data_IF_935445432900
#
_entry.id   IF_935445432900
#
_cell.length_a   1.000
_cell.length_b   1.000
_cell.length_c   1.000
_cell.angle_alpha   90.00
_cell.angle_beta   90.00
_cell.angle_gamma   90.00
#
_symmetry.space_group_name_H-M   'P 1'
#
loop_
_entity.id
_entity.type
_entity.pdbx_description
1 polymer ?
#
# COMPACT_ATOMS: atom_id res chain seq x y z
N UNK A 1 0.77 -45.78 19.33
CA UNK A 1 1.34 -45.08 20.47
C UNK A 1 1.90 -43.79 20.00
N UNK A 2 1.30 -42.78 20.20
CA UNK A 2 1.22 -41.77 20.29
C UNK A 2 1.70 -40.38 19.04
N UNK A 3 0.76 -40.06 18.20
CA UNK A 3 1.11 -39.12 17.54
C UNK A 3 0.41 -38.25 18.25
N UNK A 4 0.50 -36.81 18.75
CA UNK A 4 -0.06 -35.86 19.73
C UNK A 4 1.18 -34.78 19.10
N UNK A 5 0.88 -33.65 18.56
CA UNK A 5 0.83 -32.60 19.11
C UNK A 5 2.27 -31.59 18.77
N UNK A 6 2.03 -31.18 17.01
CA UNK A 6 2.04 -29.91 16.49
C UNK A 6 1.14 -29.47 16.16
N UNK A 7 0.44 -28.79 16.70
CA UNK A 7 -0.89 -27.81 16.83
C UNK A 7 -0.13 -26.55 17.77
N UNK A 8 0.86 -25.86 16.51
CA UNK A 8 1.40 -24.92 17.00
C UNK A 8 0.72 -23.85 17.49
N UNK A 9 0.69 -22.78 18.27
CA UNK A 9 -0.08 -22.52 19.86
C UNK A 9 -1.04 -21.51 18.40
N UNK A 10 -2.59 -21.58 17.87
CA UNK A 10 -3.07 -20.86 17.31
C UNK A 10 -3.33 -19.20 18.54
N UNK A 11 -3.11 -18.20 17.81
CA UNK A 11 -3.32 -17.21 19.36
C UNK A 11 -4.83 -17.16 19.22
N UNK A 12 -5.25 -16.93 20.79
CA UNK A 12 -6.88 -16.83 21.31
C UNK A 12 -7.23 -15.71 20.31
N UNK A 13 -8.16 -16.05 19.66
CA UNK A 13 -9.00 -14.73 19.50
C UNK A 13 -9.08 -13.33 20.13
N UNK A 14 -9.15 -12.08 19.54
CA UNK A 14 -8.98 -11.13 20.40
C UNK A 14 -9.96 -10.74 20.60
N UNK A 15 -11.40 -11.04 20.02
CA UNK A 15 -13.16 -10.80 20.15
C UNK A 15 -13.68 -11.72 19.19
N UNK A 16 -14.97 -12.03 19.90
CA UNK A 16 -15.56 -13.07 19.18
C UNK A 16 -16.87 -12.03 17.72
N UNK A 17 -17.20 -13.18 17.07
CA UNK A 17 -17.32 -12.55 15.65
C UNK A 17 -19.10 -11.47 15.98
N UNK A 18 -19.84 -11.80 17.02
CA UNK A 18 -20.93 -10.94 17.77
C UNK A 18 -20.43 -9.22 18.46
N UNK A 19 -19.34 -9.63 18.61
CA UNK A 19 -18.29 -8.11 19.01
C UNK A 19 -17.81 -7.31 17.82
N UNK A 20 -17.32 -8.23 16.90
CA UNK A 20 -17.01 -7.29 15.45
C UNK A 20 -18.09 -7.05 15.06
N UNK A 21 -19.06 -7.73 14.76
CA UNK A 21 -20.17 -7.25 13.90
C UNK A 21 -20.73 -6.05 14.77
N UNK A 22 -20.93 -5.94 15.32
CA UNK A 22 -21.19 -4.53 16.66
C UNK A 22 -20.30 -3.51 16.36
N UNK A 23 -19.33 -3.84 16.94
CA UNK A 23 -17.44 -2.20 16.56
C UNK A 23 -18.11 -2.33 15.48
N UNK A 24 -18.03 -2.92 14.53
CA UNK A 24 -18.58 -2.57 13.30
C UNK A 24 -19.32 -1.90 12.76
N UNK A 25 -20.48 -1.94 12.75
CA UNK A 25 -22.09 -1.16 13.27
C UNK A 25 -21.46 0.33 13.51
N UNK A 26 -21.43 -0.09 14.80
CA UNK A 26 -20.91 1.54 15.19
C UNK A 26 -19.88 2.50 14.65
N UNK A 27 -19.46 1.98 14.03
CA UNK A 27 -17.82 2.85 12.96
C UNK A 27 -18.90 3.75 12.26
N UNK A 28 -18.36 5.24 12.35
CA UNK A 28 -19.34 6.37 11.68
C UNK A 28 -17.54 7.52 11.33
N UNK A 29 -18.02 8.44 10.36
CA UNK A 29 -17.20 8.90 9.50
C UNK A 29 -16.25 9.89 10.94
N UNK A 30 -15.41 10.45 11.38
CA UNK A 30 -14.97 10.95 11.75
C UNK A 30 -14.68 12.49 11.44
N UNK A 31 -14.82 13.35 11.78
CA UNK A 31 -14.27 14.84 11.29
C UNK A 31 -12.77 14.88 11.76
N UNK A 32 -12.40 16.04 10.77
CA UNK A 32 -10.91 16.32 11.05
C UNK A 32 -10.45 17.31 12.30
N UNK A 33 -11.38 17.70 13.24
CA UNK A 33 -11.60 18.29 14.53
C UNK A 33 -11.60 17.64 15.38
N UNK A 34 -12.24 16.28 15.17
CA UNK A 34 -12.16 15.28 16.43
C UNK A 34 -11.09 14.49 16.47
N UNK A 35 -10.08 14.76 15.70
CA UNK A 35 -8.81 13.59 15.86
C UNK A 35 -8.11 14.62 17.62
N UNK A 36 -7.24 13.31 17.37
CA UNK A 36 -6.56 13.43 19.03
C UNK A 36 -7.61 13.68 20.29
N UNK A 37 -9.40 13.72 19.88
CA UNK A 37 -10.18 14.05 21.29
C UNK A 37 -10.11 12.88 22.20
N UNK A 38 -11.15 13.11 23.01
CA UNK A 38 -11.57 11.25 23.90
C UNK A 38 -12.25 10.65 23.28
N UNK A 39 -13.39 11.19 22.26
CA UNK A 39 -14.22 10.21 21.72
C UNK A 39 -12.96 9.83 19.92
N UNK A 40 -12.21 10.09 19.70
CA UNK A 40 -11.02 9.82 18.17
C UNK A 40 -10.41 8.63 19.46
N UNK A 41 -10.27 9.18 20.20
CA UNK A 41 -8.96 8.06 21.18
C UNK A 41 -9.86 6.30 21.64
N UNK A 42 -11.41 6.57 21.64
CA UNK A 42 -11.95 5.20 22.06
C UNK A 42 -12.33 4.80 20.39
N UNK A 43 -12.50 5.80 19.85
CA UNK A 43 -12.63 5.26 17.85
C UNK A 43 -11.52 4.19 18.05
N UNK A 44 -10.47 4.95 17.45
CA UNK A 44 -8.71 4.60 17.39
C UNK A 44 -8.70 2.85 18.33
N UNK A 45 -8.77 3.31 19.44
CA UNK A 45 -9.26 1.69 20.21
C UNK A 45 -9.55 0.53 19.47
N UNK A 46 -11.39 0.85 18.82
CA UNK A 46 -12.29 0.02 18.26
C UNK A 46 -11.18 -0.37 17.01
N UNK A 47 -10.91 0.11 15.99
CA UNK A 47 -10.13 0.48 14.60
C UNK A 47 -8.97 -1.15 15.12
N UNK A 48 -8.35 -0.38 16.18
CA UNK A 48 -6.95 -1.04 16.57
C UNK A 48 -7.04 -2.48 16.57
N UNK A 49 -8.45 -2.90 17.72
CA UNK A 49 -8.82 -4.08 18.31
C UNK A 49 -9.20 -4.88 16.45
N UNK A 50 -10.10 -3.95 15.82
CA UNK A 50 -10.59 -4.71 14.88
C UNK A 50 -9.42 -5.09 13.63
N UNK A 51 -8.57 -4.33 13.75
CA UNK A 51 -6.96 -4.45 12.57
C UNK A 51 -6.12 -5.46 13.50
N UNK A 52 -6.21 -5.86 14.36
CA UNK A 52 -5.70 -6.82 15.09
C UNK A 52 -6.12 -8.11 15.12
N UNK A 53 -7.53 -8.54 15.21
CA UNK A 53 -8.65 -9.51 15.06
C UNK A 53 -8.07 -10.20 13.42
N UNK A 54 -8.36 -9.14 12.57
CA UNK A 54 -8.68 -9.52 11.76
C UNK A 54 -6.65 -9.61 10.79
N UNK A 55 -6.04 -9.56 11.20
CA UNK A 55 -4.44 -9.86 11.06
C UNK A 55 -4.35 -11.63 11.89
N UNK A 56 -5.04 -11.79 12.89
CA UNK A 56 -5.19 -12.85 13.57
C UNK A 56 -5.72 -13.89 11.95
N UNK A 57 -7.00 -13.97 12.10
CA UNK A 57 -7.96 -14.27 11.25
C UNK A 57 -7.01 -14.32 9.39
N UNK A 58 -6.20 -13.13 9.10
CA UNK A 58 -5.40 -13.44 8.15
C UNK A 58 -4.12 -15.09 8.05
N UNK A 59 -3.72 -15.13 9.69
CA UNK A 59 -2.37 -15.11 9.95
C UNK A 59 -2.85 -16.73 10.31
N UNK A 60 -3.85 -17.09 10.95
CA UNK A 60 -4.66 -18.62 10.87
C UNK A 60 -5.64 -19.00 9.51
N UNK A 61 -5.80 -18.49 8.38
CA UNK A 61 -6.14 -18.42 7.38
C UNK A 61 -7.97 -19.47 8.01
N UNK A 62 -8.21 -18.41 8.65
CA UNK A 62 -9.70 -18.65 9.34
C UNK A 62 -10.32 -17.62 8.79
N UNK A 63 -11.70 -18.03 9.24
CA UNK A 63 -12.81 -16.66 8.34
C UNK A 63 -12.53 -15.83 8.93
N UNK A 64 -12.86 -14.46 8.06
CA UNK A 64 -12.59 -13.05 7.79
C UNK A 64 -13.57 -12.60 8.30
N UNK A 65 -14.66 -12.47 9.17
CA UNK A 65 -15.78 -12.18 9.80
C UNK A 65 -15.58 -10.75 10.63
N UNK A 66 -14.28 -9.91 10.44
CA UNK A 66 -14.12 -8.54 10.74
C UNK A 66 -14.30 -7.77 9.12
N UNK A 67 -13.67 -8.38 8.36
CA UNK A 67 -13.80 -8.11 7.21
C UNK A 67 -15.23 -7.91 6.37
N UNK A 68 -15.90 -9.53 6.69
CA UNK A 68 -17.63 -9.34 6.37
C UNK A 68 -18.57 -8.70 7.06
N UNK A 69 -18.24 -8.12 8.49
CA UNK A 69 -18.77 -7.05 9.66
C UNK A 69 -18.35 -5.58 8.51
N UNK A 70 -17.28 -5.45 8.31
CA UNK A 70 -16.98 -4.11 7.40
C UNK A 70 -18.23 -3.78 6.04
N UNK A 71 -18.34 -5.26 5.49
CA UNK A 71 -18.51 -4.62 4.01
C UNK A 71 -20.20 -5.07 4.19
N UNK A 72 -20.79 -5.98 5.12
CA UNK A 72 -21.81 -6.16 5.53
C UNK A 72 -22.74 -5.03 5.86
N UNK A 73 -22.05 -4.22 6.90
CA UNK A 73 -22.61 -2.80 7.54
C UNK A 73 -22.30 -1.73 6.34
N UNK A 74 -21.65 -1.73 5.80
CA UNK A 74 -21.43 -0.39 4.43
C UNK A 74 -20.52 0.03 5.41
N UNK A 75 -18.96 -0.35 5.95
CA UNK A 75 -17.92 0.88 6.41
C UNK A 75 -16.76 1.04 5.51
N UNK A 76 -17.09 0.58 4.21
CA UNK A 76 -15.61 0.73 3.55
C UNK A 76 -15.27 2.83 3.08
N UNK A 77 -16.58 2.56 2.83
CA UNK A 77 -16.46 4.39 2.81
C UNK A 77 -15.79 5.14 3.90
N UNK A 78 -16.28 4.69 5.47
CA UNK A 78 -15.95 4.90 6.23
C UNK A 78 -14.61 5.07 6.71
N UNK A 79 -14.23 3.15 5.79
CA UNK A 79 -12.28 3.29 6.19
C UNK A 79 -12.03 4.28 5.62
N UNK A 80 -12.02 4.99 4.26
CA UNK A 80 -11.12 5.45 3.06
C UNK A 80 -11.67 7.29 3.47
N UNK A 81 -12.58 7.31 4.40
CA UNK A 81 -12.83 8.93 4.89
C UNK A 81 -11.97 9.02 5.60
N UNK A 82 -12.06 7.94 6.66
CA UNK A 82 -10.97 8.30 8.07
C UNK A 82 -9.70 8.15 7.40
N UNK A 83 -9.36 7.47 6.23
CA UNK A 83 -8.12 7.50 6.08
C UNK A 83 -7.04 8.75 5.75
N UNK A 84 -8.18 9.24 4.91
CA UNK A 84 -7.58 10.82 3.80
C UNK A 84 -8.39 11.83 5.20
N UNK A 85 -9.00 12.19 6.20
CA UNK A 85 -9.39 13.13 7.60
C UNK A 85 -7.63 12.86 8.01
N UNK A 86 -7.33 11.28 8.26
CA UNK A 86 -5.51 11.07 9.13
C UNK A 86 -4.69 11.61 8.05
N UNK A 87 -4.45 11.28 6.93
CA UNK A 87 -3.61 12.38 5.76
C UNK A 87 -3.94 13.10 6.04
N UNK A 88 -4.94 13.79 5.90
CA UNK A 88 -4.93 15.52 6.06
C UNK A 88 -4.79 16.42 7.26
N UNK A 89 -4.88 15.70 8.34
CA UNK A 89 -4.43 15.76 9.69
C UNK A 89 -3.09 16.00 9.78
N UNK A 90 -2.18 15.11 9.69
CA UNK A 90 -1.07 14.61 9.77
C UNK A 90 0.11 15.64 8.68
N UNK A 91 -0.49 15.70 7.91
CA UNK A 91 0.10 16.76 6.53
C UNK A 91 -0.10 18.28 7.02
N UNK A 92 -1.05 19.19 7.52
CA UNK A 92 -1.70 20.38 7.74
C UNK A 92 -1.98 21.01 9.28
N UNK A 93 -1.26 19.52 10.43
CA UNK A 93 -1.80 19.74 12.02
C UNK A 93 -0.20 19.48 12.01
N UNK A 94 -0.36 18.08 11.99
CA UNK A 94 1.14 17.47 12.82
C UNK A 94 2.43 18.63 12.92
N UNK A 95 2.69 19.04 11.63
CA UNK A 95 3.70 20.38 11.48
C UNK A 95 3.55 21.19 12.62
N UNK A 96 2.78 21.85 13.08
CA UNK A 96 2.17 23.15 13.86
C UNK A 96 2.41 22.76 15.47
N UNK A 97 2.08 21.25 15.41
CA UNK A 97 1.86 21.30 17.33
C UNK A 97 3.28 20.47 17.36
N UNK A 98 3.51 19.46 16.83
CA UNK A 98 4.69 18.63 17.42
C UNK A 98 5.48 19.04 17.98
N UNK A 99 6.16 19.96 18.27
CA UNK A 99 7.52 20.68 18.19
C UNK A 99 6.93 21.34 19.88
N UNK A 100 5.32 21.79 19.90
CA UNK A 100 5.33 22.24 21.56
C UNK A 100 4.53 21.03 22.28
N UNK A 101 4.09 20.13 21.34
CA UNK A 101 3.17 18.95 22.33
C UNK A 101 4.11 17.90 22.46
N UNK A 102 5.23 17.58 21.46
CA UNK A 102 6.12 16.57 21.82
C UNK A 102 6.51 16.21 23.21
N UNK A 103 7.04 17.14 24.07
CA UNK A 103 8.12 16.97 25.57
C UNK A 103 6.52 16.46 26.33
N UNK A 104 5.28 16.39 26.35
CA UNK A 104 4.08 16.26 27.25
C UNK A 104 2.95 15.34 27.10
N UNK A 105 2.93 15.48 25.20
CA UNK A 105 1.76 14.83 24.64
C UNK A 105 2.49 13.50 23.85
N UNK A 106 3.18 13.28 23.61
CA UNK A 106 4.51 12.59 22.84
C UNK A 106 3.22 11.13 22.45
N UNK A 107 2.84 10.66 23.17
CA UNK A 107 2.12 9.45 23.11
C UNK A 107 1.05 9.55 22.12
N UNK A 108 0.19 10.78 22.34
CA UNK A 108 -0.90 11.01 21.57
C UNK A 108 -0.58 11.31 20.14
N UNK A 109 0.75 12.27 19.76
CA UNK A 109 1.04 12.54 18.76
C UNK A 109 1.48 11.08 18.20
N UNK A 110 2.18 10.28 18.47
CA UNK A 110 2.41 8.58 18.08
C UNK A 110 1.08 8.18 17.62
N UNK A 111 0.47 8.07 18.76
CA UNK A 111 -1.82 6.94 18.04
C UNK A 111 -1.88 7.76 17.18
N UNK A 112 -1.88 9.56 16.99
CA UNK A 112 -1.99 9.76 15.23
C UNK A 112 -1.67 9.38 14.50
N UNK A 113 -0.08 9.49 14.63
CA UNK A 113 0.21 8.85 13.18
C UNK A 113 0.23 7.43 13.10
N UNK A 114 0.19 6.28 14.19
CA UNK A 114 -0.12 5.37 13.96
C UNK A 114 -1.44 5.07 13.62
N UNK A 115 -2.54 5.51 13.49
CA UNK A 115 -3.72 5.07 13.46
C UNK A 115 -4.17 5.36 11.98
N UNK A 116 -3.17 5.83 10.95
CA UNK A 116 -2.99 5.59 9.37
C UNK A 116 -2.63 4.53 9.17
N UNK A 117 -1.89 3.80 9.81
CA UNK A 117 -1.27 2.61 9.50
C UNK A 117 -2.48 1.28 9.79
N UNK A 118 -3.23 1.24 10.88
CA UNK A 118 -4.24 0.61 11.15
C UNK A 118 -5.74 0.57 9.87
N UNK A 119 -5.37 1.85 9.35
CA UNK A 119 -6.85 2.32 8.89
C UNK A 119 -6.56 1.78 7.39
N UNK A 120 -5.11 2.00 6.70
CA UNK A 120 -4.73 1.27 5.53
C UNK A 120 -4.23 -0.32 6.20
N UNK A 121 -4.23 -0.64 6.76
CA UNK A 121 -4.00 -2.25 6.75
C UNK A 121 -5.17 -3.09 7.17
N UNK A 122 -6.33 -2.07 7.46
CA UNK A 122 -7.55 -2.88 7.45
C UNK A 122 -8.09 -3.12 6.19
N UNK A 123 -8.07 -1.69 5.52
CA UNK A 123 -8.58 -1.81 4.16
C UNK A 123 -7.52 -2.70 2.97
N UNK A 124 -6.27 -3.16 3.38
CA UNK A 124 -5.43 -4.36 2.80
C UNK A 124 -6.06 -5.58 2.92
N UNK A 125 -6.18 -5.69 3.84
CA UNK A 125 -7.55 -7.01 4.12
C UNK A 125 -8.94 -7.14 3.61
N UNK A 126 -9.04 -5.92 3.94
CA UNK A 126 -10.53 -5.87 2.96
C UNK A 126 -10.42 -6.56 1.68
N UNK A 127 -9.70 -5.62 0.76
CA UNK A 127 -9.21 -5.34 -0.70
C UNK A 127 -9.06 -6.58 -0.87
N UNK A 128 -8.50 -7.31 -0.46
CA UNK A 128 -8.25 -8.56 -0.67
C UNK A 128 -9.26 -9.60 -1.69
N UNK A 129 -10.39 -9.39 -1.08
CA UNK A 129 -11.84 -9.07 -2.04
C UNK A 129 -12.44 -8.43 -2.64
N UNK A 130 -13.00 -8.89 -4.54
CA UNK A 130 -13.24 -8.11 -5.13
C UNK A 130 -14.53 -7.22 -4.27
N UNK A 131 -15.37 -7.57 -3.92
CA UNK A 131 -16.38 -7.22 -3.00
C UNK A 131 -16.31 -6.19 -2.43
N UNK A 132 -15.26 -6.21 -1.16
CA UNK A 132 -14.62 -4.80 -0.48
C UNK A 132 -14.33 -3.86 -1.47
N UNK A 133 -13.81 -4.12 -2.60
CA UNK A 133 -12.44 -3.14 -3.56
C UNK A 133 -14.77 -2.31 -4.12
N UNK A 134 -15.52 -3.01 -4.78
CA UNK A 134 -16.34 -2.67 -5.19
C UNK A 134 -17.58 -1.85 -4.23
N UNK A 135 -17.73 -2.09 -2.90
CA UNK A 135 -18.19 -1.54 -1.87
C UNK A 135 -17.55 0.09 -1.61
N UNK A 136 -16.22 0.20 -1.92
CA UNK A 136 -15.83 1.70 -2.14
C UNK A 136 -15.85 2.59 -2.81
N UNK A 137 -17.18 2.22 -3.45
CA UNK A 137 -17.59 2.96 -5.29
C UNK A 137 -16.86 4.07 -5.89
N UNK A 138 -17.25 5.68 -5.51
CA UNK A 138 -16.30 6.56 -6.20
C UNK A 138 -15.81 7.01 -5.37
N UNK A 139 -15.39 6.98 -3.80
CA UNK A 139 -14.40 7.53 -3.16
C UNK A 139 -12.99 6.44 -3.14
N UNK A 140 -13.18 5.24 -3.88
CA UNK A 140 -11.68 4.18 -4.37
C UNK A 140 -11.17 5.83 -5.19
N UNK A 141 -11.40 7.15 -5.93
CA UNK A 141 -10.71 8.25 -6.52
C UNK A 141 -9.55 8.58 -5.47
N UNK A 142 -10.44 8.98 -4.27
CA UNK A 142 -9.55 9.49 -3.34
C UNK A 142 -8.53 8.52 -2.83
N UNK A 143 -8.92 7.44 -2.48
CA UNK A 143 -8.32 6.52 -2.12
C UNK A 143 -7.03 6.22 -3.16
N UNK A 144 -7.36 6.27 -4.38
CA UNK A 144 -6.65 6.19 -5.82
C UNK A 144 -4.85 7.36 -5.49
N UNK A 145 -5.78 8.76 -4.92
CA UNK A 145 -5.00 9.57 -4.60
C UNK A 145 -4.30 9.55 -3.64
N UNK A 146 -4.66 9.07 -2.42
CA UNK A 146 -3.59 8.94 -1.34
C UNK A 146 -2.37 7.76 -1.84
N UNK A 147 -2.79 7.14 -2.58
CA UNK A 147 -2.18 5.91 -2.58
C UNK A 147 -1.16 6.22 -3.64
N UNK A 148 -1.01 6.86 -4.77
CA UNK A 148 -0.19 7.91 -5.86
C UNK A 148 0.60 8.62 -4.77
N UNK A 149 0.29 9.66 -3.87
CA UNK A 149 0.98 10.30 -2.68
C UNK A 149 1.86 9.28 -2.16
N UNK A 150 1.63 8.58 -1.58
CA UNK A 150 2.69 7.03 -1.21
C UNK A 150 3.70 5.98 -1.78
N UNK A 151 2.48 6.47 -2.63
CA UNK A 151 3.59 6.05 -4.52
C UNK A 151 5.09 6.80 -4.03
N UNK A 152 4.83 7.94 -4.92
CA UNK A 152 5.33 9.48 -5.09
C UNK A 152 6.61 9.74 -4.52
N UNK A 153 5.96 9.48 -2.72
CA UNK A 153 7.08 9.18 -1.52
C UNK A 153 7.91 7.98 -1.78
N UNK A 154 7.59 6.88 -1.80
CA UNK A 154 8.23 5.54 -2.20
C UNK A 154 9.45 6.25 -2.62
N UNK A 155 9.16 6.87 -3.90
CA UNK A 155 10.18 6.66 -5.27
C UNK A 155 11.59 7.70 -4.90
N UNK A 156 10.72 9.19 -4.07
CA UNK A 156 11.56 10.06 -3.72
C UNK A 156 12.17 9.51 -2.61
N UNK A 157 11.60 8.75 -1.58
CA UNK A 157 12.76 8.41 -0.63
C UNK A 157 13.91 7.75 -1.33
N UNK A 158 13.84 6.71 -2.08
CA UNK A 158 14.27 5.57 -3.07
C UNK A 158 15.59 6.66 -3.81
N UNK A 159 15.12 7.79 -4.25
CA UNK A 159 16.35 8.22 -4.94
C UNK A 159 16.84 9.37 -4.32
N UNK A 160 16.31 10.03 -2.64
CA UNK A 160 17.25 10.49 -2.00
C UNK A 160 18.49 9.35 -1.19
N UNK A 161 18.76 7.98 -1.27
CA UNK A 161 19.49 7.18 -0.93
C UNK A 161 19.03 6.65 0.54
N UNK A 162 18.84 5.46 0.66
CA UNK A 162 18.80 5.01 2.22
C UNK A 162 20.52 5.95 2.50
N UNK A 163 20.31 6.37 3.38
CA UNK A 163 21.38 6.76 4.28
C UNK A 163 21.87 4.88 4.38
N UNK A 164 22.83 5.09 4.72
CA UNK A 164 23.64 3.77 5.36
C UNK A 164 23.34 3.73 6.42
N UNK A 165 22.03 2.92 7.09
CA UNK A 165 21.31 3.34 8.14
C UNK A 165 21.84 2.45 9.57
N UNK A 166 23.23 3.52 9.50
CA UNK A 166 24.21 2.50 10.83
C UNK A 166 23.40 2.53 12.41
N UNK A 167 23.18 1.34 12.78
CA UNK A 167 22.06 0.87 13.45
C UNK A 167 21.99 1.65 14.86
N UNK A 168 21.30 2.80 15.18
CA UNK A 168 21.52 3.56 16.15
C UNK A 168 22.02 3.03 17.60
N UNK A 169 23.07 3.61 18.40
CA UNK A 169 23.32 2.86 19.35
C UNK A 169 22.65 2.93 20.57
N UNK A 170 22.49 2.20 21.49
CA UNK A 170 21.48 2.53 22.45
C UNK A 170 21.78 3.53 23.24
N UNK A 171 22.96 4.59 23.46
CA UNK A 171 23.26 5.73 24.00
C UNK A 171 22.97 6.97 22.93
N UNK A 172 22.86 6.82 21.93
CA UNK A 172 21.56 7.73 20.77
C UNK A 172 20.05 7.21 20.93
N UNK A 173 19.75 6.33 21.34
CA UNK A 173 18.03 6.06 21.62
C UNK A 173 17.40 6.70 22.76
N UNK A 174 18.40 6.38 23.61
CA UNK A 174 18.76 7.42 25.22
C UNK A 174 18.03 8.76 25.34
N UNK A 175 19.39 9.27 24.31
CA UNK A 175 19.52 10.33 24.23
C UNK A 175 18.48 11.51 23.26
N UNK A 176 17.79 10.61 22.33
CA UNK A 176 17.15 11.51 21.34
C UNK A 176 16.32 11.81 22.45
N UNK A 177 15.88 13.31 21.58
CA UNK A 177 14.43 13.82 22.54
C UNK A 177 12.76 13.44 21.87
N UNK A 178 12.02 13.80 22.25
CA UNK A 178 10.94 13.05 22.25
C UNK A 178 9.81 13.32 21.17
N UNK A 179 10.65 15.13 20.74
CA UNK A 179 10.38 15.16 19.04
C UNK A 179 10.97 14.45 17.96
N UNK A 180 12.76 13.98 17.87
CA UNK A 180 13.02 13.26 16.93
C UNK A 180 12.51 11.88 17.15
N UNK A 181 12.01 11.50 18.23
CA UNK A 181 11.52 10.16 18.53
C UNK A 181 10.31 10.08 17.66
N UNK A 182 9.56 11.04 17.93
CA UNK A 182 8.33 11.15 17.25
C UNK A 182 8.27 11.30 15.93
N UNK A 183 9.65 12.36 15.05
CA UNK A 183 10.15 12.31 13.77
C UNK A 183 10.46 10.88 13.34
N UNK A 184 11.08 9.95 13.77
CA UNK A 184 11.74 8.59 13.73
C UNK A 184 10.28 8.02 13.13
N UNK A 185 9.56 7.77 14.58
CA UNK A 185 8.44 6.69 14.16
C UNK A 185 7.47 6.67 13.39
N UNK A 186 7.30 8.60 12.75
CA UNK A 186 5.72 8.83 11.52
C UNK A 186 7.20 8.46 10.62
N UNK A 187 8.46 8.47 10.67
CA UNK A 187 8.78 8.12 8.99
C UNK A 187 8.48 6.83 9.06
N UNK A 188 9.25 5.38 9.79
CA UNK A 188 8.61 4.55 9.95
C UNK A 188 7.45 4.12 9.56
N UNK A 189 5.99 4.47 10.08
CA UNK A 189 5.04 4.48 10.27
C UNK A 189 4.81 4.85 8.37
N UNK A 190 5.26 6.08 8.10
CA UNK A 190 4.75 6.66 6.62
C UNK A 190 5.19 5.58 5.47
N UNK A 191 6.56 5.08 6.38
CA UNK A 191 6.81 4.03 4.98
C UNK A 191 6.53 2.78 4.56
N UNK A 192 5.63 2.16 6.43
CA UNK A 192 5.06 1.07 6.10
C UNK A 192 3.27 1.45 5.56
N UNK A 193 2.69 2.67 5.76
CA UNK A 193 1.63 3.04 5.07
C UNK A 193 1.79 3.06 3.29
N UNK A 194 3.32 3.33 3.21
CA UNK A 194 3.09 3.57 1.82
C UNK A 194 3.59 2.42 0.86
N UNK A 195 4.35 1.27 1.29
CA UNK A 195 4.26 -0.03 1.46
C UNK A 195 2.82 -0.68 1.14
N UNK A 196 1.96 -0.47 1.87
CA UNK A 196 0.42 -1.08 2.16
C UNK A 196 -0.25 -0.16 0.94
N UNK A 197 0.07 0.49 0.20
CA UNK A 197 -0.40 1.66 -0.36
C UNK A 197 -0.11 0.69 -2.21
N UNK A 198 1.08 0.82 -2.00
CA UNK A 198 1.46 -0.20 -3.23
C UNK A 198 0.82 -1.46 -3.34
N UNK A 199 0.51 -1.93 -2.12
CA UNK A 199 -0.48 -3.26 -2.39
C UNK A 199 -1.70 -2.84 -2.43
N UNK A 200 -2.51 -1.97 -2.04
CA UNK A 200 -3.76 -1.23 -2.75
C UNK A 200 -4.05 -0.83 -4.00
N UNK A 201 -2.84 -0.22 -4.43
CA UNK A 201 -3.05 0.10 -6.04
C UNK A 201 -3.03 -1.20 -6.81
N UNK A 202 -2.37 -1.91 -6.59
CA UNK A 202 -2.77 -3.29 -7.34
C UNK A 202 -3.37 -4.48 -6.87
N UNK A 203 -4.65 -4.44 -5.92
CA UNK A 203 -5.86 -4.66 -5.92
C UNK A 203 -7.29 -3.63 -6.62
N UNK A 204 -6.54 -2.56 -6.28
CA UNK A 204 -7.42 -1.66 -7.67
C UNK A 204 -7.08 -2.22 -8.86
N UNK A 205 -5.92 -2.70 -9.56
CA UNK A 205 -5.65 -3.40 -10.70
C UNK A 205 -6.38 -4.20 -11.16
N UNK A 206 -6.23 -5.25 -9.93
CA UNK A 206 -6.64 -6.45 -10.06
C UNK A 206 -8.51 -6.73 -10.77
N UNK A 207 -9.53 -5.54 -9.67
CA UNK A 207 -10.62 -5.45 -10.07
C UNK A 207 -11.05 -4.20 -11.09
N UNK A 208 -10.04 -3.50 -11.97
CA UNK A 208 -10.05 -2.52 -13.38
C UNK A 208 -11.91 -2.84 -13.91
N UNK A 209 -12.00 -3.88 -14.36
CA UNK A 209 -13.33 -4.03 -14.58
C UNK A 209 -14.66 -3.87 -13.92
N UNK A 210 -14.52 -3.48 -12.22
CA UNK A 210 -15.17 -3.11 -11.63
C UNK A 210 -15.42 -1.93 -11.05
N UNK A 211 -13.94 -1.23 -11.50
CA UNK A 211 -14.08 0.21 -10.94
C UNK A 211 -15.09 1.31 -11.59
N UNK A 212 -15.09 2.12 -10.69
CA UNK A 212 -15.44 3.30 -11.42
C UNK A 212 -15.10 3.87 -12.66
N UNK A 213 -15.36 5.13 -13.45
CA UNK A 213 -14.64 5.15 -14.59
C UNK A 213 -13.56 6.34 -14.22
N UNK A 214 -14.19 7.16 -13.39
CA UNK A 214 -13.77 8.21 -12.37
C UNK A 214 -11.87 7.27 -12.05
N UNK A 215 -12.09 6.14 -11.24
CA UNK A 215 -10.94 6.04 -10.46
C UNK A 215 -10.08 5.65 -11.74
N UNK A 216 -10.15 4.66 -12.53
CA UNK A 216 -9.07 4.64 -14.01
C UNK A 216 -8.77 5.36 -14.11
N UNK A 217 -9.80 6.79 -15.19
CA UNK A 217 -8.86 7.86 -15.44
C UNK A 217 -8.12 8.67 -14.48
N UNK A 218 -8.25 8.49 -13.26
CA UNK A 218 -7.73 9.29 -12.63
C UNK A 218 -6.22 8.33 -12.07
N UNK A 219 -6.34 7.11 -11.71
CA UNK A 219 -4.82 6.36 -11.93
C UNK A 219 -3.86 6.36 -13.24
N UNK A 220 -4.25 6.62 -14.52
CA UNK A 220 -3.70 6.34 -15.92
C UNK A 220 -3.66 7.81 -16.12
N UNK A 221 -4.84 8.86 -16.23
CA UNK A 221 -4.39 9.82 -17.10
C UNK A 221 -3.62 10.37 -16.25
N UNK A 222 -4.74 11.30 -15.03
CA UNK A 222 -4.31 11.96 -14.04
C UNK A 222 -2.41 11.83 -12.90
N UNK A 223 -3.09 11.16 -12.81
CA UNK A 223 -1.28 10.83 -11.89
C UNK A 223 -0.26 9.77 -12.33
N UNK A 224 -0.87 9.01 -13.34
CA UNK A 224 0.33 7.82 -14.29
C UNK A 224 1.02 6.87 -13.36
N UNK A 225 0.08 6.08 -12.98
CA UNK A 225 0.36 5.55 -11.71
C UNK A 225 1.41 4.35 -12.42
N UNK A 226 1.93 4.05 -13.82
CA UNK A 226 2.23 3.40 -14.45
C UNK A 226 3.59 3.97 -14.55
N UNK A 227 4.12 5.08 -14.65
CA UNK A 227 5.05 5.90 -14.58
C UNK A 227 5.89 5.96 -12.85
N UNK A 228 4.94 6.70 -12.20
CA UNK A 228 5.36 5.98 -10.38
C UNK A 228 5.72 4.88 -10.20
N UNK A 229 4.99 3.65 -10.58
CA UNK A 229 5.32 2.31 -10.29
C UNK A 229 6.65 1.74 -10.91
N UNK A 230 7.24 2.39 -11.92
CA UNK A 230 8.51 1.87 -12.88
C UNK A 230 9.56 2.11 -11.82
N UNK A 231 9.70 3.15 -11.42
CA UNK A 231 11.27 3.54 -10.64
C UNK A 231 11.19 2.98 -9.39
N UNK A 232 10.19 2.42 -9.10
CA UNK A 232 10.63 1.32 -7.26
C UNK A 232 10.78 0.11 -8.01
N UNK A 233 10.76 -0.63 -9.16
CA UNK A 233 12.02 -1.63 -9.41
C UNK A 233 12.81 -0.98 -9.99
N UNK A 234 13.67 0.30 -9.80
CA UNK A 234 14.99 0.52 -10.26
C UNK A 234 15.59 0.63 -8.99
N UNK A 235 15.26 1.01 -8.02
CA UNK A 235 15.78 1.54 -6.77
C UNK A 235 14.08 1.30 -5.50
N UNK A 236 14.45 -0.57 -5.28
CA UNK A 236 13.45 -0.97 -4.38
C UNK A 236 13.74 0.00 -3.09
N UNK A 237 12.49 0.52 -2.58
CA UNK A 237 13.09 1.00 -1.31
C UNK A 237 12.50 0.16 0.13
N UNK A 238 12.07 -0.90 -0.37
CA UNK A 238 12.17 -2.46 0.77
C UNK A 238 12.77 -3.46 0.87
N UNK A 239 14.28 -2.37 0.31
CA UNK A 239 15.46 -3.26 0.58
C UNK A 239 16.46 -2.36 0.70
N UNK A 240 17.49 -2.75 1.64
CA UNK A 240 18.38 -1.75 2.30
C UNK A 240 19.78 -3.22 3.24
N UNK A 241 20.50 -2.04 3.13
CA UNK A 241 21.91 -2.76 3.97
C UNK A 241 21.71 -2.11 5.16
N UNK A 242 22.11 -2.98 6.98
CA UNK A 242 22.16 -2.29 7.73
C UNK A 242 23.29 -3.12 8.38
N UNK A 243 24.46 -2.55 8.56
CA UNK A 243 25.24 -2.74 9.57
C UNK A 243 25.85 -4.45 9.06
N UNK A 244 25.84 -4.37 7.44
CA UNK A 244 26.53 -5.16 6.31
C UNK A 244 25.68 -6.28 6.46
N UNK A 245 24.62 -6.17 7.04
CA UNK A 245 23.15 -7.37 6.57
C UNK A 245 22.50 -6.78 5.26
N UNK A 246 21.86 -7.71 4.84
CA UNK A 246 20.68 -7.22 3.80
C UNK A 246 19.80 -7.31 4.66
N UNK A 247 19.13 -6.63 4.62
CA UNK A 247 17.42 -6.29 5.01
C UNK A 247 16.44 -6.20 3.74
N UNK A 248 14.87 -6.73 4.38
CA UNK A 248 14.19 -6.86 3.26
C UNK A 248 13.15 -5.78 4.47
N UNK A 249 11.79 -5.38 3.44
CA UNK A 249 10.58 -5.11 4.65
C UNK A 249 9.53 -6.06 4.60
N UNK A 250 8.67 -6.78 5.03
CA UNK A 250 7.84 -7.72 4.55
C UNK A 250 6.80 -7.53 5.92
N UNK A 251 5.59 -7.89 5.62
CA UNK A 251 4.99 -7.71 7.13
C UNK A 251 5.16 -6.48 7.55
N UNK A 252 4.81 -5.42 7.45
CA UNK A 252 4.70 -4.31 8.59
C UNK A 252 6.38 -4.27 9.41
N UNK A 253 7.27 -4.72 8.67
CA UNK A 253 8.99 -5.05 9.51
C UNK A 253 9.86 -5.21 8.81
N UNK A 254 10.95 -4.78 9.49
CA UNK A 254 12.37 -5.13 8.72
C UNK A 254 13.09 -6.35 8.90
N UNK A 255 13.22 -7.09 8.35
CA UNK A 255 14.09 -8.51 8.67
C UNK A 255 15.24 -8.97 7.55
N UNK A 256 16.49 -9.79 8.23
CA UNK A 256 17.77 -9.58 7.52
C UNK A 256 17.48 -10.60 6.92
N UNK A 257 17.83 -10.50 5.44
CA UNK A 257 17.45 -11.45 3.90
C UNK A 257 18.70 -12.41 4.26
N UNK A 258 19.14 -13.26 4.17
CA UNK A 258 19.94 -14.66 3.64
C UNK A 258 20.16 -14.45 2.40
N UNK A 259 21.61 -14.81 2.71
CA UNK A 259 22.53 -14.36 1.33
C UNK A 259 21.60 -15.60 -0.17
N UNK A 260 21.20 -16.83 0.50
CA UNK A 260 20.49 -17.72 -0.40
C UNK A 260 19.33 -16.86 -1.26
N UNK A 261 18.66 -16.12 0.06
CA UNK A 261 17.43 -15.82 -1.07
C UNK A 261 17.53 -14.59 -1.40
N UNK A 262 18.72 -13.86 -1.76
CA UNK A 262 19.01 -12.51 -2.38
C UNK A 262 18.49 -12.59 -3.93
N UNK A 263 18.10 -14.04 -4.55
CA UNK A 263 17.40 -13.76 -5.90
C UNK A 263 16.19 -13.81 -6.10
N UNK A 264 15.58 -13.97 -4.45
CA UNK A 264 13.86 -14.50 -4.34
C UNK A 264 13.63 -13.17 -4.53
N UNK A 265 12.58 -12.90 -5.23
CA UNK A 265 11.59 -12.03 -5.41
C UNK A 265 11.07 -11.70 -3.93
N UNK A 266 11.08 -9.89 -3.84
CA UNK A 266 9.99 -9.90 -2.48
C UNK A 266 8.59 -9.59 -2.61
N UNK A 267 7.87 -9.44 -1.49
CA UNK A 267 6.69 -9.32 -1.45
C UNK A 267 6.11 -8.27 -2.36
N UNK A 268 6.85 -7.36 -2.19
CA UNK A 268 6.59 -5.77 -2.24
C UNK A 268 7.05 -5.78 -3.98
N UNK A 269 7.73 -6.28 -4.38
CA UNK A 269 8.32 -6.14 -6.11
C UNK A 269 7.39 -7.00 -6.44
N UNK A 270 6.64 -8.60 -6.20
CA UNK A 270 5.17 -8.63 -6.83
C UNK A 270 4.50 -7.75 -6.79
N UNK A 271 4.11 -6.75 -5.98
CA UNK A 271 2.84 -6.39 -5.41
C UNK A 271 3.16 -4.99 -7.33
N UNK A 272 4.39 -4.64 -6.81
CA UNK A 272 4.67 -3.82 -8.58
C UNK A 272 4.11 -4.33 -9.63
N UNK A 273 5.21 -5.51 -9.73
CA UNK A 273 5.20 -6.10 -10.86
C UNK A 273 3.67 -6.55 -11.10
N UNK A 274 2.88 -7.23 -10.70
CA UNK A 274 1.64 -7.02 -10.96
C UNK A 274 0.69 -6.42 -11.11
N UNK A 275 0.36 -4.97 -10.43
CA UNK A 275 0.04 -3.71 -10.36
C UNK A 275 0.54 -3.23 -11.97
N UNK A 276 1.50 -3.55 -12.71
CA UNK A 276 2.35 -2.92 -13.66
C UNK A 276 1.81 -3.85 -14.63
N UNK A 277 1.28 -5.28 -14.64
CA UNK A 277 1.06 -6.56 -15.73
C UNK A 277 -0.37 -5.88 -15.93
N UNK A 278 -1.30 -5.62 -14.72
CA UNK A 278 -2.77 -5.21 -14.86
C UNK A 278 -2.79 -4.02 -15.59
N UNK A 279 -2.27 -3.05 -15.54
CA UNK A 279 -2.35 -1.82 -15.60
C UNK A 279 -1.95 -1.80 -17.18
N UNK A 280 -0.99 -2.49 -17.56
CA UNK A 280 -0.27 -2.49 -18.85
C UNK A 280 -1.09 -3.35 -19.71
N UNK A 281 -1.76 -4.48 -19.77
CA UNK A 281 -2.55 -5.31 -20.52
C UNK A 281 -3.77 -5.49 -20.32
N UNK A 282 -4.79 -5.33 -19.37
CA UNK A 282 -5.82 -5.22 -18.91
C UNK A 282 -6.61 -4.90 -19.95
N UNK A 283 -7.33 -4.80 -21.08
CA UNK A 283 -8.53 -4.17 -21.93
C UNK A 283 -8.81 -2.82 -21.49
N UNK A 284 -9.74 -2.84 -20.01
CA UNK A 284 -9.81 -1.47 -19.45
C UNK A 284 -8.79 -0.78 -19.54
N UNK A 285 -7.95 -0.81 -18.99
CA UNK A 285 -6.47 -0.11 -18.90
C UNK A 285 -5.82 0.81 -19.96
N UNK A 286 -5.93 -0.14 -21.19
CA UNK A 286 -5.05 -0.14 -22.32
C UNK A 286 -5.93 0.91 -23.18
N UNK A 287 -7.60 0.72 -23.06
CA UNK A 287 -8.53 2.16 -23.76
C UNK A 287 -8.37 3.13 -23.12
N UNK A 288 -7.82 3.36 -21.83
CA UNK A 288 -7.24 4.55 -21.13
C UNK A 288 -6.09 5.61 -21.50
N UNK A 289 -4.94 4.34 -21.21
CA UNK A 289 -3.78 4.72 -21.13
C UNK A 289 -3.15 5.24 -23.01
N UNK A 290 -3.18 6.55 -22.42
CA UNK A 290 -2.30 7.30 -23.72
C UNK A 290 -0.96 7.10 -24.09
N UNK A 291 -0.39 7.05 -25.40
CA UNK A 291 0.86 6.44 -24.89
C UNK A 291 1.88 7.79 -25.56
N UNK A 292 2.70 8.13 -25.31
CA UNK A 292 3.76 8.88 -25.73
C UNK A 292 4.97 8.46 -25.71
N UNK A 293 6.31 9.23 -25.92
CA UNK A 293 7.41 8.76 -25.81
C UNK A 293 8.01 8.72 -24.51
N UNK A 294 7.40 9.60 -23.55
CA UNK A 294 8.02 9.44 -22.30
C UNK A 294 7.59 8.01 -21.45
N UNK A 295 6.03 7.85 -21.49
CA UNK A 295 5.80 6.90 -20.63
C UNK A 295 5.98 5.47 -21.94
N UNK A 296 6.64 5.48 -23.04
CA UNK A 296 7.13 4.43 -23.54
C UNK A 296 8.20 3.93 -22.74
N UNK A 297 9.63 5.01 -22.97
CA UNK A 297 10.87 5.28 -22.10
C UNK A 297 10.73 4.64 -20.80
N UNK A 298 9.67 5.27 -20.26
CA UNK A 298 9.10 4.91 -18.72
C UNK A 298 9.23 3.15 -18.83
N UNK A 299 7.77 2.65 -19.52
CA UNK A 299 7.78 1.62 -19.82
C UNK A 299 9.08 0.23 -20.03
N UNK A 300 10.12 0.41 -21.55
CA UNK A 300 11.10 -0.03 -21.75
C UNK A 300 12.18 0.02 -21.10
N UNK A 301 12.42 0.64 -19.78
CA UNK A 301 13.17 0.17 -18.53
C UNK A 301 13.10 -1.10 -18.01
N UNK A 302 11.67 -1.20 -18.20
CA UNK A 302 11.24 -2.70 -17.53
C UNK A 302 12.13 -3.64 -18.24
N UNK A 303 12.49 -4.09 -19.51
CA UNK A 303 13.41 -4.53 -20.40
C UNK A 303 14.79 -5.35 -19.53
N UNK A 304 15.21 -4.51 -18.74
CA UNK A 304 16.18 -5.19 -17.99
C UNK A 304 15.90 -5.98 -16.73
N UNK A 305 14.84 -5.71 -16.55
CA UNK A 305 14.72 -6.84 -15.53
C UNK A 305 13.90 -8.17 -15.93
N UNK A 306 13.58 -7.98 -16.89
CA UNK A 306 12.78 -9.58 -17.48
C UNK A 306 13.91 -10.56 -17.32
N UNK A 307 14.09 -11.48 -16.64
CA UNK A 307 14.80 -12.89 -16.90
C UNK A 307 14.58 -13.87 -16.68
N UNK A 308 14.99 -15.33 -16.71
CA UNK A 308 14.23 -16.32 -16.79
C UNK A 308 13.76 -16.42 -15.39
N UNK A 309 14.44 -16.33 -14.13
CA UNK A 309 14.11 -16.37 -12.75
C UNK A 309 13.13 -15.76 -12.11
N UNK A 310 13.09 -14.17 -13.16
CA UNK A 310 11.43 -13.68 -12.43
C UNK A 310 10.50 -14.39 -13.31
N UNK A 311 10.38 -14.56 -14.71
CA UNK A 311 9.47 -15.61 -14.90
C UNK A 311 8.82 -16.87 -14.12
N UNK A 312 10.01 -18.02 -13.99
CA UNK A 312 9.86 -18.96 -13.09
C UNK A 312 9.33 -18.37 -12.12
N UNK A 313 9.48 -17.09 -11.31
CA UNK A 313 8.69 -16.76 -9.96
C UNK A 313 7.51 -16.53 -10.00
N UNK A 314 7.06 -15.42 -11.11
CA UNK A 314 6.06 -14.84 -11.87
C UNK A 314 5.44 -15.58 -13.22
N UNK A 315 4.68 -16.69 -13.54
CA UNK A 315 4.52 -16.73 -14.89
C UNK A 315 3.90 -16.06 -15.67
N UNK A 316 3.21 -15.14 -14.62
CA UNK A 316 1.98 -13.92 -14.95
C UNK A 316 3.07 -13.16 -15.73
N UNK A 317 3.97 -12.74 -16.05
CA UNK A 317 4.28 -11.66 -16.43
C UNK A 317 4.98 -11.76 -17.84
N UNK A 318 4.92 -13.40 -18.86
CA UNK A 318 5.17 -13.34 -19.61
C UNK A 318 4.74 -12.28 -21.00
N UNK A 319 3.59 -12.30 -20.99
CA UNK A 319 2.90 -11.59 -21.60
C UNK A 319 3.34 -9.67 -21.85
N UNK A 320 4.00 -9.67 -20.26
CA UNK A 320 4.06 -8.45 -19.92
C UNK A 320 5.62 -8.33 -20.65
N UNK A 321 6.43 -9.25 -20.72
CA UNK A 321 7.90 -9.64 -21.09
C UNK A 321 7.38 -9.41 -22.81
N UNK A 322 6.48 -10.09 -23.44
CA UNK A 322 6.67 -9.78 -25.07
C UNK A 322 6.20 -8.39 -25.27
N UNK A 323 5.14 -8.07 -24.41
CA UNK A 323 4.51 -6.62 -24.99
C UNK A 323 5.76 -5.67 -24.78
N UNK A 324 6.93 -5.57 -23.77
CA UNK A 324 7.76 -4.58 -23.51
C UNK A 324 8.64 -4.62 -24.63
N UNK A 325 8.90 -6.05 -25.06
CA UNK A 325 9.85 -6.19 -26.10
C UNK A 325 9.39 -5.77 -27.27
N UNK A 326 8.17 -6.04 -27.73
CA UNK A 326 7.25 -5.38 -29.09
C UNK A 326 7.18 -4.20 -28.88
N UNK A 327 7.33 -3.14 -27.79
CA UNK A 327 7.09 -1.56 -27.80
C UNK A 327 8.95 -1.11 -28.03
N UNK A 328 9.68 -2.08 -27.90
CA UNK A 328 11.09 -2.15 -28.30
C UNK A 328 11.20 -1.75 -30.05
N UNK A 329 10.61 -2.06 -30.51
CA UNK A 329 10.48 -2.30 -32.14
C UNK A 329 9.25 -1.20 -32.75
N UNK A 330 8.63 -0.94 -32.14
CA UNK A 330 7.19 0.14 -32.75
C UNK A 330 7.54 1.49 -32.52
N UNK A 331 6.69 2.65 -32.59
CA UNK A 331 6.42 3.65 -31.88
C UNK A 331 5.51 3.36 -31.14
N UNK A 332 5.40 4.20 -30.09
CA UNK A 332 4.40 4.15 -29.37
C UNK A 332 3.44 4.08 -29.62
N UNK A 333 2.68 2.97 -29.13
CA UNK A 333 0.66 2.62 -29.59
C UNK A 333 0.07 3.66 -29.79
N UNK A 334 -0.86 3.34 -30.74
CA UNK A 334 -1.37 5.07 -31.29
C UNK A 334 -2.73 5.14 -29.90
N UNK A 335 -3.07 6.43 -29.57
CA UNK A 335 -3.96 6.68 -28.74
C UNK A 335 -5.24 6.05 -28.66
N UNK A 336 -5.84 5.28 -27.88
CA UNK A 336 -7.29 4.97 -28.06
C UNK A 336 -8.25 5.12 -28.55
N UNK A 337 -8.87 5.39 -29.97
CA UNK A 337 -9.61 6.14 -30.91
C UNK A 337 -9.09 7.11 -31.96
N UNK A 338 -7.76 6.80 -32.44
CA UNK A 338 -7.26 7.47 -33.46
C UNK A 338 -6.84 6.69 -34.84
N UNK A 339 -8.29 5.33 -34.57
CA UNK A 339 -7.90 4.76 -35.51
C UNK A 339 -8.84 5.33 -37.15
N UNK A 340 -8.37 6.00 -37.93
CA UNK A 340 -8.04 5.74 -39.22
C UNK A 340 -9.73 6.44 -40.36
N UNK A 341 -9.86 7.60 -39.60
CA UNK A 341 -10.72 8.37 -41.11
C UNK A 341 -10.15 8.30 -42.40
N UNK A 342 -9.99 7.30 -42.91
CA UNK A 342 -9.18 7.83 -44.27
C UNK A 342 -9.69 8.25 -45.09
N UNK A 343 -9.80 9.85 -45.83
CA UNK A 343 -10.29 10.66 -46.72
C UNK A 343 -9.23 10.00 -47.71
N UNK A 344 -10.09 9.34 -48.78
CA UNK A 344 -9.43 9.18 -50.16
C UNK A 344 -10.10 10.62 -50.57
N UNK A 345 -8.58 11.10 -50.90
CA UNK A 345 -8.53 11.83 -52.67
C UNK A 345 -7.43 11.77 -53.35
#
# INVERSE_FOLDING_TARGET
MTMMGEEGARGAPIMMQNEAERLGEDLKPIKLEEIGTKQWTKYHQTLERLNMQAQLSVMQQSDEFVVEALIDHEKIDVLIHDLVVTEAWKANVMPKVADELAPTHYVKLYLIAYHESIVVSLLEKAFYTPTAVAAGGDLLVELADYCYRKTVKLVSDAEAGGADDAPKTAQEEVAMGERERLADQEGSISFGCACSAVTLVRFLTDNAKGLPLGVLTRMLSDHDVVQALVPLLDRPPWRRLRGGKAQVFSDGRWADQPAEEARRLTKMDAQVWLALNNLLLSPECRTKYEWNEHRKGGVMRLSKFFNEILVDQLPVLSDLRRFVESLALHAPPPPPGGGGGGVER
#
